data_IF_163212560361
#
_entry.id   IF_163212560361
#
_cell.length_a   1.000
_cell.length_b   1.000
_cell.length_c   1.000
_cell.angle_alpha   90.00
_cell.angle_beta   90.00
_cell.angle_gamma   90.00
#
_symmetry.space_group_name_H-M   'P 1'
#
loop_
_entity.id
_entity.type
_entity.pdbx_description
1 polymer ?
#
# COMPACT_ATOMS: atom_id res chain seq x y z
N UNK A 1 27.35 -8.22 -9.41
CA UNK A 1 26.96 -8.40 -7.89
C UNK A 1 26.36 -7.25 -7.04
N UNK A 2 26.67 -6.01 -8.46
CA UNK A 2 25.84 -4.43 -7.88
C UNK A 2 24.59 -4.35 -7.60
N UNK A 3 24.15 -5.53 -8.59
CA UNK A 3 22.12 -5.80 -8.95
C UNK A 3 21.99 -6.34 -8.54
N UNK A 4 22.29 -7.58 -8.12
CA UNK A 4 21.72 -8.81 -7.04
C UNK A 4 21.60 -7.69 -5.93
N UNK A 5 22.70 -7.09 -5.13
CA UNK A 5 22.80 -6.49 -3.72
C UNK A 5 21.75 -5.50 -4.37
N UNK A 6 21.42 -4.46 -5.16
CA UNK A 6 20.46 -3.67 -5.01
C UNK A 6 18.98 -4.58 -5.12
N UNK A 7 18.56 -5.40 -5.72
CA UNK A 7 17.43 -6.32 -6.08
C UNK A 7 17.28 -6.24 -4.38
N UNK A 8 18.05 -7.50 -3.79
CA UNK A 8 17.59 -8.18 -2.32
C UNK A 8 17.56 -6.81 -0.95
N UNK A 9 18.07 -5.81 -1.81
CA UNK A 9 17.73 -4.29 -0.78
C UNK A 9 16.70 -4.25 -0.77
N UNK A 10 16.14 -4.12 -1.90
CA UNK A 10 14.28 -3.42 -2.45
C UNK A 10 13.54 -5.13 -2.21
N UNK A 11 13.53 -6.02 -2.08
CA UNK A 11 12.82 -7.00 -1.47
C UNK A 11 12.82 -6.83 -0.43
N UNK A 12 14.05 -6.80 0.40
CA UNK A 12 13.78 -6.88 1.87
C UNK A 12 13.01 -5.65 2.51
N UNK A 13 12.57 -4.85 1.72
CA UNK A 13 11.51 -3.24 2.11
C UNK A 13 10.44 -3.84 1.30
N UNK A 14 10.26 -4.35 0.65
CA UNK A 14 8.89 -4.79 -0.13
C UNK A 14 7.68 -5.34 1.45
N UNK A 15 8.03 -6.65 2.09
CA UNK A 15 7.07 -6.61 3.19
C UNK A 15 6.78 -5.50 3.63
N UNK A 16 7.70 -4.55 4.00
CA UNK A 16 7.14 -3.15 4.82
C UNK A 16 6.47 -2.38 4.12
N UNK A 17 6.63 -1.91 3.15
CA UNK A 17 6.01 -1.26 2.11
C UNK A 17 4.06 -2.41 2.13
N UNK A 18 4.11 -2.94 1.37
CA UNK A 18 3.47 -3.80 1.81
C UNK A 18 2.08 -3.99 3.19
N UNK A 19 2.66 -3.98 3.77
CA UNK A 19 1.73 -3.46 5.45
C UNK A 19 1.22 -2.29 5.63
N UNK A 20 2.10 -1.05 4.93
CA UNK A 20 1.53 0.25 5.30
C UNK A 20 0.91 0.81 4.12
N UNK A 21 0.87 0.47 3.17
CA UNK A 21 0.71 1.24 2.00
C UNK A 21 -1.28 0.05 1.27
N UNK A 22 -0.91 -0.83 2.22
CA UNK A 22 -2.28 -1.84 1.64
C UNK A 22 -3.40 -1.97 2.67
N UNK A 23 -4.39 -2.74 2.68
CA UNK A 23 -4.99 -3.14 3.56
C UNK A 23 -4.83 -3.95 4.32
N UNK A 24 -3.70 -4.55 4.11
CA UNK A 24 -3.19 -5.72 5.20
C UNK A 24 -3.38 -5.58 6.71
N UNK A 25 -3.37 -4.24 6.86
CA UNK A 25 -2.73 -3.58 8.71
C UNK A 25 -4.30 -3.79 9.75
N UNK A 26 -5.12 -3.59 8.68
CA UNK A 26 -6.54 -3.67 9.33
C UNK A 26 -7.07 -5.14 9.21
N UNK A 27 -6.90 -5.73 8.00
CA UNK A 27 -7.34 -7.10 8.34
C UNK A 27 -6.51 -8.08 9.13
N UNK A 28 -5.31 -7.66 9.12
CA UNK A 28 -4.44 -8.63 10.28
C UNK A 28 -5.03 -8.32 11.69
N UNK A 29 -5.35 -7.15 11.96
CA UNK A 29 -5.47 -6.44 12.93
C UNK A 29 -7.07 -6.81 13.92
N UNK A 30 -7.77 -6.79 12.88
CA UNK A 30 -9.24 -7.26 13.03
C UNK A 30 -9.12 -8.94 13.12
N UNK A 31 -8.59 -9.99 12.15
CA UNK A 31 -8.53 -11.04 12.64
C UNK A 31 -7.50 -11.47 14.20
N UNK A 32 -6.75 -10.80 14.39
CA UNK A 32 -5.91 -10.77 15.42
C UNK A 32 -6.75 -10.75 16.92
N UNK A 33 -7.80 -9.43 17.38
CA UNK A 33 -8.44 -9.63 17.56
C UNK A 33 -9.30 -10.22 18.14
N UNK A 34 -10.30 -10.93 16.94
CA UNK A 34 -11.29 -11.79 16.88
C UNK A 34 -10.64 -13.02 17.07
N UNK A 35 -9.72 -12.97 16.95
CA UNK A 35 -9.06 -14.74 18.22
C UNK A 35 -8.61 -14.48 18.98
N UNK A 36 -8.34 -13.50 20.39
CA UNK A 36 -8.36 -13.29 21.15
C UNK A 36 -10.02 -13.45 22.19
N UNK A 37 -10.66 -12.29 21.28
CA UNK A 37 -11.71 -12.32 21.49
C UNK A 37 -12.73 -14.18 21.53
N UNK A 38 -12.15 -15.20 21.06
CA UNK A 38 -12.79 -16.23 20.80
C UNK A 38 -12.05 -17.46 22.01
N UNK A 39 -11.29 -16.43 22.54
CA UNK A 39 -10.59 -16.91 24.58
C UNK A 39 -9.92 -18.56 24.09
N UNK A 40 -9.90 -19.07 22.92
CA UNK A 40 -8.88 -20.60 22.46
C UNK A 40 -7.69 -19.83 22.55
N UNK A 41 -6.96 -20.96 23.29
CA UNK A 41 -5.38 -20.69 23.80
C UNK A 41 -4.22 -21.01 22.22
N UNK A 42 -4.60 -21.35 21.55
CA UNK A 42 -3.57 -21.31 20.35
C UNK A 42 -4.66 -22.00 18.99
N UNK A 43 -5.26 -21.51 18.64
CA UNK A 43 -6.29 -21.69 17.46
C UNK A 43 -7.23 -20.20 17.11
N UNK A 44 -7.16 -19.42 15.60
CA UNK A 44 -6.19 -20.19 14.23
C UNK A 44 -4.56 -19.55 14.90
N UNK A 45 -3.92 -20.51 14.58
CA UNK A 45 -2.62 -20.07 14.13
C UNK A 45 -1.96 -18.88 13.48
N UNK A 46 -1.21 -18.28 14.14
CA UNK A 46 -0.42 -17.28 13.22
C UNK A 46 -0.25 -16.72 11.90
N UNK A 47 0.79 -17.81 11.56
CA UNK A 47 0.80 -18.07 10.17
C UNK A 47 -0.79 -18.44 9.01
N UNK A 48 -1.84 -18.87 9.76
CA UNK A 48 -3.30 -18.67 9.35
C UNK A 48 -3.71 -17.53 9.29
N UNK A 49 -3.65 -16.40 10.07
CA UNK A 49 -4.21 -15.11 9.95
C UNK A 49 -3.00 -14.51 8.84
N UNK A 50 -2.13 -14.78 9.20
CA UNK A 50 -1.32 -13.81 8.29
C UNK A 50 -1.90 -14.22 7.11
N UNK A 51 -1.46 -15.82 6.48
CA UNK A 51 -2.06 -16.02 4.66
C UNK A 51 -3.37 -15.36 4.60
N UNK A 52 -4.42 -15.42 5.29
CA UNK A 52 -5.75 -15.07 5.27
C UNK A 52 -6.12 -13.69 4.75
N UNK A 53 -5.33 -12.70 6.14
CA UNK A 53 -4.86 -12.12 5.73
C UNK A 53 -4.06 -11.36 4.32
N UNK A 54 -3.12 -12.10 3.85
CA UNK A 54 -2.37 -11.48 2.49
C UNK A 54 -3.75 -11.81 1.83
N UNK A 55 -4.27 -12.61 1.17
CA UNK A 55 -5.65 -13.40 0.46
C UNK A 55 -6.40 -12.06 0.24
N UNK A 56 -7.12 -11.90 1.62
CA UNK A 56 -7.74 -11.10 1.97
C UNK A 56 -7.14 -9.49 0.99
N UNK A 57 -6.16 -9.67 1.74
CA UNK A 57 -5.50 -8.44 1.04
C UNK A 57 -5.49 -7.93 -0.55
N UNK A 58 -4.88 -9.55 -1.31
CA UNK A 58 -4.78 -9.32 -2.74
C UNK A 58 -6.23 -9.51 -3.57
N UNK A 59 -7.20 -9.76 -3.11
CA UNK A 59 -8.32 -9.31 -3.25
C UNK A 59 -9.51 -8.21 -2.98
N UNK A 60 -8.93 -7.64 -2.02
CA UNK A 60 -9.32 -6.04 -1.66
C UNK A 60 -8.88 -5.15 -3.04
N UNK A 61 -7.30 -5.43 -3.08
CA UNK A 61 -6.95 -4.58 -3.89
C UNK A 61 -6.49 -5.20 -4.85
N UNK A 62 -7.10 -5.55 -5.59
CA UNK A 62 -7.08 -5.73 -6.84
C UNK A 62 -7.80 -4.93 -8.29
N UNK A 63 -8.42 -4.27 -7.91
CA UNK A 63 -8.86 -2.99 -8.46
C UNK A 63 -7.72 -2.25 -8.61
N UNK A 64 -6.40 -1.94 -7.74
CA UNK A 64 -5.92 -1.19 -7.37
C UNK A 64 -4.56 -1.38 -8.47
N UNK A 65 -4.36 -2.87 -8.27
CA UNK A 65 -2.89 -3.68 -8.92
C UNK A 65 -3.64 -3.36 -10.15
N UNK A 66 -4.99 -3.23 -10.88
CA UNK A 66 -5.50 -3.83 -12.41
C UNK A 66 -5.18 -2.40 -12.86
N UNK A 67 -5.49 -1.37 -11.94
CA UNK A 67 -5.25 0.34 -12.75
C UNK A 67 -3.78 0.25 -12.92
N UNK A 68 -3.10 0.19 -12.06
CA UNK A 68 -1.68 0.29 -11.76
C UNK A 68 -1.13 -0.51 -13.29
N UNK A 69 -1.38 -1.60 -13.35
CA UNK A 69 -0.42 -2.37 -14.39
C UNK A 69 -1.29 -1.51 -15.48
N UNK A 70 -2.19 -1.21 -15.72
CA UNK A 70 -2.94 -0.57 -17.17
C UNK A 70 -2.54 0.44 -17.39
N UNK A 71 -2.32 1.62 -16.15
CA UNK A 71 -2.10 2.42 -16.36
C UNK A 71 -0.73 3.18 -16.29
N UNK A 72 -0.02 2.08 -15.90
CA UNK A 72 1.73 2.80 -15.73
C UNK A 72 2.84 1.41 -16.31
N UNK A 73 2.61 0.22 -15.86
CA UNK A 73 3.23 -0.61 -16.78
C UNK A 73 3.12 -1.52 -17.51
N UNK A 74 1.58 -1.67 -18.25
CA UNK A 74 1.62 -2.01 -19.23
C UNK A 74 1.94 -0.88 -20.49
N UNK A 75 1.88 0.25 -20.42
CA UNK A 75 2.58 1.78 -21.24
C UNK A 75 4.03 1.26 -21.56
N UNK A 76 4.68 1.36 -20.39
CA UNK A 76 6.08 1.11 -20.11
C UNK A 76 6.13 0.10 -21.24
N UNK A 77 5.79 -1.33 -20.76
CA UNK A 77 6.19 -2.44 -21.90
C UNK A 77 5.90 -2.24 -23.25
N UNK A 78 5.30 -1.65 -23.39
CA UNK A 78 4.42 -1.14 -24.97
C UNK A 78 5.22 -0.03 -25.36
N UNK A 79 6.76 0.63 -25.05
CA UNK A 79 7.16 1.92 -24.79
C UNK A 79 6.44 3.27 -25.32
N UNK A 80 5.42 3.21 -24.79
CA UNK A 80 4.73 4.77 -24.92
C UNK A 80 4.69 5.63 -23.54
N UNK A 81 5.40 5.34 -22.68
CA UNK A 81 5.78 6.54 -21.93
C UNK A 81 6.94 5.91 -21.11
N UNK A 82 7.61 6.59 -20.64
CA UNK A 82 9.20 6.77 -20.25
C UNK A 82 8.92 6.12 -18.51
N UNK A 83 10.28 5.72 -18.00
CA UNK A 83 10.29 5.41 -16.71
C UNK A 83 9.72 6.28 -15.33
N UNK A 84 9.90 7.33 -15.60
CA UNK A 84 9.68 8.25 -15.16
C UNK A 84 7.87 8.53 -14.83
N UNK A 85 7.05 8.54 -15.77
CA UNK A 85 5.93 8.84 -15.72
C UNK A 85 4.90 7.38 -15.84
N UNK A 86 5.47 6.30 -16.22
CA UNK A 86 5.05 4.80 -15.86
C UNK A 86 5.31 4.85 -14.18
N UNK A 87 6.44 5.33 -13.88
CA UNK A 87 6.27 5.11 -12.01
C UNK A 87 4.90 6.25 -11.10
N UNK A 88 4.74 7.41 -11.82
CA UNK A 88 3.63 8.15 -11.14
C UNK A 88 2.59 7.46 -11.65
N UNK A 89 1.66 7.23 -12.75
CA UNK A 89 1.14 6.34 -13.17
C UNK A 89 0.64 5.11 -12.14
N UNK A 90 1.66 4.41 -12.06
CA UNK A 90 1.88 3.68 -10.92
C UNK A 90 1.25 3.00 -9.82
N UNK A 91 1.82 4.49 -9.21
CA UNK A 91 1.49 4.88 -7.57
C UNK A 91 0.33 5.74 -7.93
N UNK A 92 -0.30 6.20 -8.53
CA UNK A 92 -1.19 7.04 -8.57
C UNK A 92 -2.57 6.55 -7.77
N UNK A 93 -3.01 5.35 -8.42
CA UNK A 93 -4.20 4.61 -7.88
C UNK A 93 -4.38 4.08 -6.25
N UNK A 94 -2.82 3.43 -6.12
CA UNK A 94 -2.13 3.41 -4.93
C UNK A 94 -2.44 4.69 -3.38
N UNK A 95 -2.21 6.02 -4.32
CA UNK A 95 -2.65 6.99 -3.65
C UNK A 95 -3.91 7.11 -3.46
N UNK A 96 -4.83 6.82 -4.50
CA UNK A 96 -6.12 7.25 -4.81
C UNK A 96 -6.86 6.25 -3.58
N UNK A 97 -6.19 4.83 -4.01
CA UNK A 97 -6.64 3.98 -2.74
C UNK A 97 -6.74 4.23 -1.15
N UNK A 98 -4.93 4.82 -0.82
CA UNK A 98 -5.20 5.74 0.68
C UNK A 98 -5.56 6.73 0.91
N UNK A 99 -5.53 7.62 0.44
CA UNK A 99 -7.04 9.10 0.16
C UNK A 99 -7.82 8.39 0.46
N UNK A 100 -8.50 7.28 -0.08
CA UNK A 100 -9.99 7.24 0.17
C UNK A 100 -10.21 6.62 1.65
N UNK A 101 -9.24 5.86 2.56
CA UNK A 101 -9.07 5.59 3.44
C UNK A 101 -8.92 6.21 4.74
N UNK A 102 -8.22 7.26 4.36
CA UNK A 102 -7.43 8.53 5.31
C UNK A 102 -8.89 9.28 5.80
N UNK A 103 -8.93 9.28 7.18
CA UNK A 103 -9.94 10.55 7.75
C UNK A 103 -8.89 11.49 7.65
N UNK A 104 -9.90 12.82 7.14
CA UNK A 104 -9.69 14.31 6.49
C UNK A 104 -8.96 14.79 8.07
N UNK A 105 -9.61 14.75 8.89
CA UNK A 105 -8.94 15.12 10.17
C UNK A 105 -7.75 14.93 10.61
N UNK A 106 -7.23 13.54 9.62
CA UNK A 106 -5.90 13.38 9.96
C UNK A 106 -4.97 14.17 9.25
N UNK A 107 -5.53 13.71 7.76
CA UNK A 107 -4.92 14.13 6.91
C UNK A 107 -4.33 15.70 7.04
N UNK A 108 -5.17 16.73 7.45
CA UNK A 108 -5.38 18.06 7.75
C UNK A 108 -3.92 17.87 9.34
N UNK A 109 -4.00 17.29 10.12
CA UNK A 109 -3.27 17.25 10.94
C UNK A 109 -1.84 16.88 10.41
N UNK A 110 -1.66 16.41 9.71
CA UNK A 110 0.03 16.03 9.22
C UNK A 110 0.36 17.08 8.64
N UNK A 111 -0.44 17.27 7.54
CA UNK A 111 -0.03 18.44 6.35
C UNK A 111 -0.21 19.96 7.21
N UNK A 112 -0.53 20.35 8.46
CA UNK A 112 -0.27 21.22 9.24
C UNK A 112 1.31 21.10 10.30
N UNK A 113 1.65 19.95 10.35
CA UNK A 113 2.47 19.46 11.23
C UNK A 113 4.11 19.69 10.53
N UNK A 114 3.64 18.76 8.78
CA UNK A 114 5.05 19.29 7.91
C UNK A 114 5.16 20.26 7.31
N UNK A 115 4.77 21.38 8.04
CA UNK A 115 4.71 22.69 7.29
C UNK A 115 4.66 23.21 5.85
N UNK A 116 4.20 22.44 5.08
CA UNK A 116 4.36 21.84 3.89
C UNK A 116 3.19 22.58 2.99
N UNK A 117 3.19 23.37 1.76
CA UNK A 117 1.89 24.08 1.37
C UNK A 117 0.72 22.89 1.31
N UNK A 118 -0.57 23.73 1.57
CA UNK A 118 -1.57 22.52 1.74
C UNK A 118 -2.17 22.22 0.43
N UNK A 119 -2.23 20.74 -0.10
CA UNK A 119 -1.99 20.66 -1.50
C UNK A 119 -3.92 21.12 -2.09
N UNK A 120 -3.31 21.29 -2.75
CA UNK A 120 -4.86 22.15 -3.71
C UNK A 120 -5.73 20.99 -3.90
N UNK A 121 -5.54 19.37 -4.53
CA UNK A 121 -5.48 18.82 -4.87
C UNK A 121 -5.75 17.26 -4.40
N UNK A 122 -5.88 16.71 -3.76
CA UNK A 122 -5.83 15.10 -3.08
C UNK A 122 -4.58 14.22 -3.60
N UNK A 123 -4.51 14.68 -5.17
CA UNK A 123 -3.24 14.09 -6.26
C UNK A 123 -2.19 14.67 -5.61
N UNK A 124 -1.85 16.36 -5.58
CA UNK A 124 -0.96 16.67 -4.70
C UNK A 124 -0.52 16.36 -3.46
N UNK A 125 -0.96 15.23 -2.75
CA UNK A 125 -0.05 15.27 -1.48
C UNK A 125 0.97 14.64 -1.27
N UNK A 126 1.59 14.83 -0.72
CA UNK A 126 3.03 14.46 -1.07
C UNK A 126 2.81 13.07 0.07
N UNK A 127 3.59 11.99 -0.94
CA UNK A 127 3.86 10.61 -0.19
C UNK A 127 4.63 10.82 1.34
N UNK A 128 5.55 11.98 1.51
CA UNK A 128 6.07 12.47 2.56
C UNK A 128 5.79 13.03 3.58
N UNK A 129 4.42 13.55 3.49
CA UNK A 129 4.18 14.66 4.22
C UNK A 129 4.36 14.00 5.47
#
# INVERSE_FOLDING_TARGET
>A
LIQLIAFITVLSIAPGILVTVTSFTRIVVVLSLLRSALGTQTSPPNTVIISLALFLTAFVMAPTFNQAYEQGIKPLMEDRIDETEAFDRTVAPVRQFMLSQVREQDLRLFIDLSKSATPQTAADTPLHA
#
